data_IF_185456389806
#
_entry.id   IF_185456389806
#
_cell.length_a   1.000
_cell.length_b   1.000
_cell.length_c   1.000
_cell.angle_alpha   90.00
_cell.angle_beta   90.00
_cell.angle_gamma   90.00
#
_symmetry.space_group_name_H-M   'P 1'
#
loop_
_entity.id
_entity.type
_entity.pdbx_description
1 polymer ?
#
# COMPACT_ATOMS: atom_id res chain seq x y z
N UNK A 1 7.31 25.94 -24.82
CA UNK A 1 8.31 24.95 -23.76
C UNK A 1 7.44 25.38 -22.29
N UNK A 2 6.66 24.89 -21.61
CA UNK A 2 6.23 24.84 -20.27
C UNK A 2 6.81 23.67 -19.77
N UNK A 3 7.74 23.88 -18.48
CA UNK A 3 8.09 23.19 -17.27
C UNK A 3 6.81 22.61 -16.38
N UNK A 4 6.54 21.56 -16.55
CA UNK A 4 5.86 20.87 -15.94
C UNK A 4 6.37 20.82 -14.02
N UNK A 5 5.95 21.18 -13.21
CA UNK A 5 6.39 21.60 -11.64
C UNK A 5 5.57 20.45 -10.90
N UNK A 6 5.59 19.10 -10.72
CA UNK A 6 5.21 18.54 -9.53
C UNK A 6 5.65 17.42 -9.95
N UNK A 7 6.65 16.89 -9.47
CA UNK A 7 7.34 15.77 -9.18
C UNK A 7 8.18 15.61 -8.07
N UNK A 8 7.81 16.36 -6.67
CA UNK A 8 9.01 16.79 -5.60
C UNK A 8 8.76 14.94 -4.85
N UNK A 9 9.81 14.08 -4.98
CA UNK A 9 10.20 13.29 -4.03
C UNK A 9 10.42 13.50 -2.43
N UNK A 10 10.33 12.58 -1.70
CA UNK A 10 10.12 12.68 -0.51
C UNK A 10 11.64 13.76 0.04
N UNK A 11 12.90 13.35 -0.87
CA UNK A 11 14.18 13.82 -0.55
C UNK A 11 14.04 15.12 -1.13
N UNK A 12 13.38 15.07 -2.09
CA UNK A 12 13.49 16.77 -2.69
C UNK A 12 12.20 17.77 -1.62
N UNK A 13 11.45 17.15 -1.29
CA UNK A 13 10.67 17.93 0.20
C UNK A 13 11.56 17.86 1.20
N UNK A 14 12.07 16.81 1.78
CA UNK A 14 13.03 16.98 2.66
C UNK A 14 14.19 18.20 2.23
N UNK A 15 14.44 18.25 0.92
CA UNK A 15 15.68 19.21 0.59
C UNK A 15 14.90 20.77 0.19
N UNK A 16 13.40 20.93 0.02
CA UNK A 16 13.18 22.21 -0.14
C UNK A 16 12.46 22.68 1.29
N UNK A 17 12.15 21.75 2.34
CA UNK A 17 12.07 22.22 3.85
C UNK A 17 13.39 22.90 4.30
N UNK A 18 14.71 21.57 3.82
CA UNK A 18 15.86 22.26 4.77
C UNK A 18 16.10 23.51 4.26
N UNK A 19 16.21 23.36 3.00
CA UNK A 19 15.90 25.02 2.31
C UNK A 19 15.75 26.42 2.99
N UNK A 20 14.51 25.54 3.38
CA UNK A 20 13.47 26.78 3.11
C UNK A 20 13.61 27.09 5.10
N UNK A 21 14.24 26.12 6.02
CA UNK A 21 14.78 26.00 7.25
C UNK A 21 15.96 26.95 7.71
N UNK A 22 16.96 26.70 6.45
CA UNK A 22 17.97 27.76 6.29
C UNK A 22 18.01 28.77 5.79
N UNK A 23 16.65 29.11 5.23
CA UNK A 23 17.01 30.68 4.57
C UNK A 23 16.32 31.32 5.56
N UNK A 24 15.49 30.69 7.04
CA UNK A 24 14.77 31.46 7.94
C UNK A 24 15.40 32.19 9.13
N UNK A 25 16.64 31.78 9.22
CA UNK A 25 17.85 31.77 10.37
C UNK A 25 16.91 32.34 11.97
N UNK A 26 16.40 30.68 12.13
CA UNK A 26 16.11 31.27 14.12
C UNK A 26 16.25 29.96 14.51
N UNK A 27 16.86 29.69 15.71
CA UNK A 27 17.77 29.08 16.35
C UNK A 27 16.76 27.51 16.92
N UNK A 28 15.37 28.19 16.58
CA UNK A 28 13.61 27.51 17.36
C UNK A 28 13.77 26.77 16.03
N UNK A 29 13.57 27.31 14.52
CA UNK A 29 13.62 26.22 13.40
C UNK A 29 14.37 24.86 13.10
N UNK A 30 15.63 25.18 13.54
CA UNK A 30 16.64 24.34 13.00
C UNK A 30 16.44 23.10 14.30
N UNK A 31 16.00 22.92 15.56
CA UNK A 31 15.71 22.47 16.79
C UNK A 31 14.25 21.19 15.67
N UNK A 32 13.26 22.04 15.32
CA UNK A 32 12.50 21.28 14.89
C UNK A 32 12.77 20.15 13.84
N UNK A 33 13.37 20.06 12.26
CA UNK A 33 13.80 19.76 11.99
C UNK A 33 14.96 18.41 12.39
N UNK A 34 15.69 18.98 12.75
CA UNK A 34 16.80 17.79 13.34
C UNK A 34 15.95 16.78 14.85
N UNK A 35 15.41 17.50 15.54
CA UNK A 35 13.73 16.74 16.30
C UNK A 35 13.68 15.55 14.68
N UNK A 36 12.73 16.09 14.39
CA UNK A 36 12.03 15.72 13.23
C UNK A 36 12.43 14.25 12.44
N UNK A 37 13.90 14.49 12.22
CA UNK A 37 14.74 12.97 11.86
C UNK A 37 15.41 12.61 12.95
N UNK A 38 15.70 13.02 14.13
CA UNK A 38 16.30 11.76 15.10
C UNK A 38 15.03 11.17 15.52
N UNK A 39 13.90 11.72 15.54
CA UNK A 39 12.62 10.44 16.05
C UNK A 39 12.09 9.85 15.13
N UNK A 40 12.09 10.14 14.09
CA UNK A 40 11.74 9.54 13.10
C UNK A 40 12.70 7.93 12.92
N UNK A 41 14.03 8.63 13.26
CA UNK A 41 14.79 6.89 12.70
C UNK A 41 14.74 5.81 14.00
N UNK A 42 14.12 7.19 15.30
CA UNK A 42 14.42 5.76 16.04
C UNK A 42 12.59 5.25 16.63
N UNK A 43 11.72 5.54 15.70
CA UNK A 43 10.35 4.53 16.06
C UNK A 43 10.64 2.98 15.21
N UNK A 44 10.37 2.43 15.82
CA UNK A 44 10.22 1.36 15.56
C UNK A 44 9.05 0.71 14.07
N UNK A 45 9.84 0.18 13.62
CA UNK A 45 8.29 -0.06 12.25
C UNK A 45 8.62 1.11 10.89
N UNK A 46 9.59 1.85 10.82
CA UNK A 46 9.44 2.84 9.48
C UNK A 46 10.29 1.71 8.55
N UNK A 47 10.71 1.79 8.04
CA UNK A 47 10.92 1.04 6.79
C UNK A 47 11.00 2.22 5.35
N UNK A 48 12.71 2.41 4.82
CA UNK A 48 12.54 2.90 3.24
C UNK A 48 12.44 2.09 2.55
N UNK A 49 12.64 0.31 2.72
CA UNK A 49 11.59 -0.33 1.37
C UNK A 49 10.63 -0.38 1.53
N UNK A 50 9.99 0.53 0.11
CA UNK A 50 8.46 0.32 -0.04
C UNK A 50 8.00 -1.24 -0.31
N UNK A 51 8.86 -2.22 -0.61
CA UNK A 51 8.18 -3.55 -0.32
C UNK A 51 8.08 -3.75 0.74
N UNK A 52 8.45 -3.27 2.14
CA UNK A 52 8.30 -3.65 3.16
C UNK A 52 6.70 -3.63 3.43
N UNK A 53 6.39 -4.54 4.07
CA UNK A 53 4.49 -5.27 4.92
C UNK A 53 4.82 -5.97 6.52
N UNK A 54 4.37 -4.90 7.20
CA UNK A 54 4.00 -4.82 8.22
C UNK A 54 3.34 -6.02 8.71
N UNK A 55 3.63 -6.60 10.12
CA UNK A 55 2.03 -7.80 10.29
C UNK A 55 1.56 -7.04 11.47
N UNK A 56 0.14 -6.85 11.74
CA UNK A 56 -0.42 -6.31 12.52
C UNK A 56 -0.80 -7.79 13.40
N UNK A 57 -0.96 -7.34 14.98
CA UNK A 57 -1.21 -8.62 15.83
C UNK A 57 -3.11 -8.43 16.11
N UNK A 58 -3.70 -8.41 14.95
CA UNK A 58 -4.87 -8.73 15.20
C UNK A 58 -5.53 -9.90 15.03
N UNK A 59 -6.48 -10.06 15.41
CA UNK A 59 -7.48 -11.34 14.96
C UNK A 59 -7.33 -11.24 13.31
N UNK A 60 -7.29 -12.43 12.58
CA UNK A 60 -7.80 -13.18 11.27
C UNK A 60 -8.67 -12.40 10.63
N UNK A 61 -8.49 -11.29 10.10
CA UNK A 61 -10.13 -10.99 9.16
C UNK A 61 -11.01 -12.02 8.11
N UNK A 62 -12.05 -11.71 8.95
CA UNK A 62 -13.24 -12.97 7.87
C UNK A 62 -13.67 -11.80 7.16
N UNK A 63 -13.70 -12.75 5.57
CA UNK A 63 -14.22 -11.64 4.81
C UNK A 63 -15.68 -12.79 3.98
N UNK A 64 -16.15 -11.98 3.86
CA UNK A 64 -17.48 -12.39 2.82
C UNK A 64 -17.44 -13.27 1.73
N UNK A 65 -17.62 -14.69 1.98
CA UNK A 65 -17.25 -16.06 1.11
C UNK A 65 -17.82 -15.29 -0.37
N UNK A 66 -17.25 -15.59 -1.76
CA UNK A 66 -17.99 -15.87 -2.78
C UNK A 66 -18.86 -16.85 -3.25
N UNK A 67 -20.29 -16.46 -3.62
CA UNK A 67 -21.40 -16.91 -3.71
C UNK A 67 -21.06 -18.31 -4.76
N UNK A 68 -19.89 -17.74 -5.79
CA UNK A 68 -19.95 -18.55 -7.04
C UNK A 68 -18.16 -18.96 -7.05
N UNK A 69 -17.75 -19.36 -7.33
CA UNK A 69 -16.36 -19.83 -7.87
C UNK A 69 -16.33 -19.23 -9.39
N UNK A 70 -15.13 -17.80 -9.04
CA UNK A 70 -14.26 -17.24 -10.19
C UNK A 70 -12.86 -17.57 -10.48
N UNK A 71 -13.11 -18.40 -11.72
CA UNK A 71 -11.38 -18.35 -12.37
C UNK A 71 -11.41 -17.67 -13.88
N UNK A 72 -10.91 -16.49 -13.59
CA UNK A 72 -10.16 -15.51 -14.87
C UNK A 72 -9.05 -16.20 -15.20
N UNK A 73 -8.66 -16.13 -16.45
CA UNK A 73 -7.30 -16.39 -17.05
C UNK A 73 -6.71 -15.23 -16.86
N UNK A 74 -5.55 -15.39 -16.77
CA UNK A 74 -4.29 -14.40 -16.93
C UNK A 74 -4.07 -13.43 -17.82
N UNK A 75 -4.32 -12.46 -17.72
CA UNK A 75 -3.91 -11.18 -18.99
C UNK A 75 -2.66 -11.22 -19.21
N UNK A 76 -2.53 -10.98 -21.04
CA UNK A 76 -1.28 -11.14 -21.02
C UNK A 76 -0.19 -9.80 -20.87
N UNK A 77 0.81 -10.08 -19.96
CA UNK A 77 1.64 -9.42 -19.43
C UNK A 77 2.92 -8.93 -20.30
N UNK A 78 3.17 -7.20 -20.70
CA UNK A 78 3.56 -6.58 -20.64
C UNK A 78 5.58 -7.08 -20.87
N UNK A 79 6.50 -6.54 -21.72
CA UNK A 79 7.23 -7.00 -21.73
C UNK A 79 7.83 -6.49 -20.98
N UNK A 80 8.08 -5.17 -20.59
CA UNK A 80 8.71 -4.00 -19.81
C UNK A 80 8.14 -4.74 -17.99
N UNK A 81 6.96 -5.25 -18.32
CA UNK A 81 6.51 -5.12 -16.68
C UNK A 81 6.83 -6.77 -15.74
N UNK A 82 7.25 -7.90 -16.85
CA UNK A 82 7.55 -9.05 -16.61
C UNK A 82 8.62 -9.65 -15.46
N UNK A 83 9.76 -8.35 -15.58
CA UNK A 83 10.98 -8.68 -14.66
C UNK A 83 10.38 -8.16 -13.21
N UNK A 84 10.18 -6.96 -13.33
CA UNK A 84 9.46 -6.35 -12.35
C UNK A 84 8.13 -6.71 -11.30
N UNK A 85 7.75 -7.03 -11.95
CA UNK A 85 6.28 -8.03 -11.30
C UNK A 85 7.07 -9.36 -11.10
N UNK A 86 7.67 -10.21 -11.33
CA UNK A 86 8.46 -11.18 -10.70
C UNK A 86 9.02 -10.77 -9.40
N UNK A 87 9.97 -9.77 -9.83
CA UNK A 87 10.64 -9.46 -8.70
C UNK A 87 9.55 -9.44 -7.48
N UNK A 88 8.74 -8.45 -7.61
CA UNK A 88 7.51 -8.00 -6.55
C UNK A 88 7.17 -9.27 -5.95
N UNK A 89 6.25 -10.33 -6.45
CA UNK A 89 6.18 -11.78 -6.09
C UNK A 89 6.71 -11.89 -5.29
N UNK A 90 8.35 -12.37 -6.04
CA UNK A 90 9.30 -12.60 -5.08
C UNK A 90 9.43 -12.56 -3.66
N UNK A 91 9.48 -10.89 -3.39
CA UNK A 91 9.53 -10.34 -2.15
C UNK A 91 8.72 -10.94 -1.29
N UNK A 92 7.30 -10.51 -2.34
CA UNK A 92 5.70 -10.73 -1.15
C UNK A 92 5.47 -12.34 -0.87
N UNK A 93 6.64 -13.11 -1.16
CA UNK A 93 6.97 -14.89 -1.31
C UNK A 93 8.05 -14.93 -0.03
N UNK A 94 8.59 -13.86 -0.25
CA UNK A 94 9.60 -14.29 0.77
C UNK A 94 9.22 -13.60 2.72
N UNK A 95 8.37 -12.38 1.85
CA UNK A 95 8.03 -11.93 3.23
C UNK A 95 6.51 -12.54 3.93
N UNK A 96 6.20 -13.82 3.54
CA UNK A 96 5.02 -14.66 3.87
C UNK A 96 3.61 -13.71 3.28
N UNK A 97 3.71 -13.20 2.79
CA UNK A 97 2.28 -12.42 2.17
C UNK A 97 1.89 -12.97 1.59
N UNK A 98 2.27 -13.76 0.25
CA UNK A 98 1.88 -14.70 -0.51
C UNK A 98 2.54 -16.14 -0.72
N UNK A 99 1.62 -17.18 -0.69
CA UNK A 99 2.32 -18.15 -0.72
C UNK A 99 1.47 -19.54 -2.18
N UNK A 100 2.67 -20.00 -2.61
CA UNK A 100 2.11 -21.71 -3.70
C UNK A 100 0.97 -21.46 -3.27
N UNK A 101 -0.17 -21.73 -3.93
CA UNK A 101 -1.32 -22.49 -4.05
C UNK A 101 -1.73 -22.88 -4.93
N UNK A 102 -3.00 -23.88 -4.35
CA UNK A 102 -4.03 -25.07 -5.65
C UNK A 102 -5.40 -23.97 -5.46
N UNK A 103 -5.54 -23.19 -6.26
CA UNK A 103 -6.92 -22.76 -5.71
C UNK A 103 -7.95 -22.97 -7.57
N UNK A 104 -9.77 -23.01 -6.99
CA UNK A 104 -10.59 -23.27 -7.75
C UNK A 104 -10.68 -21.90 -8.58
N UNK A 105 -10.18 -21.06 -7.54
CA UNK A 105 -10.58 -19.06 -8.09
C UNK A 105 -8.99 -19.21 -8.66
N UNK A 106 -9.54 -17.97 -9.45
CA UNK A 106 -8.75 -17.15 -9.61
C UNK A 106 -8.51 -15.58 -10.59
N UNK A 107 -7.64 -15.01 -10.07
CA UNK A 107 -7.75 -13.51 -10.64
C UNK A 107 -6.73 -13.00 -11.45
N UNK A 108 -6.78 -12.45 -12.59
CA UNK A 108 -5.73 -11.70 -13.35
C UNK A 108 -5.28 -11.27 -12.51
N UNK A 109 -3.46 -10.78 -12.74
CA UNK A 109 -2.69 -9.46 -12.58
C UNK A 109 -2.69 -8.87 -13.72
N UNK A 110 -3.14 -7.66 -13.05
CA UNK A 110 -2.97 -6.14 -13.68
C UNK A 110 -2.08 -5.67 -13.40
N UNK A 111 -0.42 -5.36 -13.98
CA UNK A 111 0.64 -4.56 -13.51
C UNK A 111 0.20 -3.09 -14.20
N UNK A 112 0.58 -2.10 -13.31
CA UNK A 112 0.56 -0.97 -13.61
C UNK A 112 1.35 0.48 -13.10
N UNK A 113 1.46 1.18 -13.63
CA UNK A 113 2.91 2.08 -13.46
C UNK A 113 2.49 2.84 -13.29
N UNK A 114 3.24 3.29 -11.84
CA UNK A 114 3.01 4.71 -11.32
C UNK A 114 3.84 5.98 -12.05
N UNK A 115 3.04 6.92 -11.10
CA UNK A 115 3.62 8.15 -11.85
C UNK A 115 5.44 8.49 -11.73
N UNK A 116 5.40 7.62 -10.52
CA UNK A 116 7.18 7.50 -10.68
C UNK A 116 7.93 6.81 -11.59
N UNK A 117 7.08 5.94 -12.52
CA UNK A 117 7.87 4.93 -13.39
C UNK A 117 7.86 3.21 -13.05
N UNK A 118 7.47 3.16 -11.63
CA UNK A 118 7.85 2.05 -11.20
C UNK A 118 6.31 1.02 -11.44
N UNK A 119 6.63 -0.30 -11.16
CA UNK A 119 5.79 -0.95 -11.49
C UNK A 119 4.70 -1.68 -10.55
N UNK A 120 4.13 -1.54 -10.24
CA UNK A 120 2.72 -1.89 -8.91
C UNK A 120 1.94 -3.40 -9.61
N UNK A 121 2.10 -4.04 -8.59
CA UNK A 121 1.22 -6.01 -8.75
C UNK A 121 0.29 -5.27 -8.52
N UNK A 122 -1.09 -4.96 -9.27
CA UNK A 122 -2.53 -5.13 -9.37
C UNK A 122 -3.10 -6.44 -9.44
N UNK A 123 -4.16 -6.76 -8.52
CA UNK A 123 -5.14 -7.84 -9.06
C UNK A 123 -6.15 -7.62 -9.22
N UNK A 124 -6.76 -8.11 -10.25
CA UNK A 124 -8.29 -8.08 -10.49
C UNK A 124 -9.18 -8.55 -10.21
N UNK A 125 -9.56 -8.08 -9.18
CA UNK A 125 -10.83 -8.72 -8.33
C UNK A 125 -12.11 -8.22 -8.78
N UNK A 126 -12.46 -8.05 -9.65
CA UNK A 126 -14.26 -6.88 -10.38
C UNK A 126 -14.71 -8.20 -10.51
N UNK A 127 -14.24 -9.43 -11.25
CA UNK A 127 -15.62 -11.07 -11.02
C UNK A 127 -15.23 -11.28 -9.69
N UNK A 128 -14.95 -11.17 -8.54
CA UNK A 128 -14.30 -11.88 -7.90
C UNK A 128 -15.84 -10.80 -6.90
N UNK A 129 -15.58 -9.48 -6.83
CA UNK A 129 -16.36 -8.40 -6.22
C UNK A 129 -17.80 -8.91 -6.91
N UNK A 130 -18.48 -9.25 -7.75
CA UNK A 130 -19.54 -9.25 -8.05
C UNK A 130 -19.95 -10.23 -7.76
N UNK A 131 -19.47 -11.27 -7.40
CA UNK A 131 -20.58 -12.62 -6.59
C UNK A 131 -19.86 -12.49 -5.26
N UNK A 132 -19.07 -11.86 -4.34
CA UNK A 132 -19.01 -11.65 -2.78
C UNK A 132 -20.07 -10.99 -2.79
N UNK A 133 -20.81 -11.23 -1.07
CA UNK A 133 -21.50 -10.38 -0.54
C UNK A 133 -21.13 -9.34 -0.13
N UNK A 134 -21.76 -7.88 -0.34
CA UNK A 134 -21.26 -7.06 -0.06
C UNK A 134 -20.88 -6.66 1.53
N UNK A 135 -19.89 -6.46 1.77
CA UNK A 135 -19.57 -5.69 3.37
C UNK A 135 -20.01 -4.90 3.72
N UNK A 136 -20.79 -4.20 4.87
CA UNK A 136 -21.02 -2.95 5.42
C UNK A 136 -20.29 -2.53 5.80
N UNK A 137 -18.77 -1.33 4.88
CA UNK A 137 -17.89 -0.78 5.76
C UNK A 137 -18.31 0.37 6.50
N UNK A 138 -17.56 0.36 7.78
CA UNK A 138 -17.92 1.42 8.97
C UNK A 138 -17.04 2.55 8.29
N UNK A 139 -16.58 3.05 7.17
CA UNK A 139 -15.57 4.09 6.84
C UNK A 139 -16.67 5.37 7.57
N UNK A 140 -15.90 6.01 7.78
CA UNK A 140 -16.67 7.68 8.98
C UNK A 140 -16.44 8.51 7.16
N UNK A 141 -17.74 8.95 7.27
CA UNK A 141 -17.78 9.87 6.48
C UNK A 141 -16.77 11.50 6.54
N UNK A 142 -15.99 11.85 5.59
CA UNK A 142 -14.84 13.02 5.26
C UNK A 142 -15.55 14.15 6.07
N UNK A 143 -16.39 14.34 6.07
CA UNK A 143 -16.50 15.91 6.39
C UNK A 143 -16.59 15.41 8.03
N UNK A 144 -17.23 14.63 8.12
CA UNK A 144 -17.40 14.14 10.13
C UNK A 144 -16.03 14.18 10.44
N UNK A 145 -14.86 13.23 9.86
CA UNK A 145 -13.41 13.33 10.15
C UNK A 145 -12.68 14.70 10.17
N UNK A 146 -13.37 15.53 9.02
CA UNK A 146 -12.87 16.91 9.25
C UNK A 146 -13.27 18.32 10.38
N UNK A 147 -14.65 17.91 10.67
CA UNK A 147 -15.03 18.67 11.82
C UNK A 147 -14.86 18.22 13.05
N UNK A 148 -14.52 17.02 13.10
CA UNK A 148 -13.79 16.32 14.70
C UNK A 148 -12.00 16.46 14.89
N UNK A 149 -11.65 16.99 13.71
CA UNK A 149 -10.37 17.61 13.54
C UNK A 149 -10.08 18.68 14.15
N UNK A 150 -11.34 19.81 13.47
CA UNK A 150 -11.28 20.88 13.81
C UNK A 150 -11.49 21.44 14.98
N UNK A 151 -12.59 20.08 15.79
CA UNK A 151 -12.89 20.84 16.83
C UNK A 151 -11.91 20.47 18.20
N UNK A 152 -11.51 19.65 17.39
CA UNK A 152 -9.62 20.04 18.50
C UNK A 152 -8.85 20.55 18.43
N UNK A 153 -9.03 21.84 19.67
CA UNK A 153 -7.99 22.93 19.51
C UNK A 153 -6.35 22.46 19.75
N UNK A 154 -6.03 21.48 18.68
CA UNK A 154 -4.83 20.92 18.57
C UNK A 154 -3.73 22.45 17.96
N UNK A 155 -2.74 22.62 18.31
CA UNK A 155 -1.52 23.51 17.51
C UNK A 155 -0.63 23.15 16.75
N UNK A 156 -0.68 21.55 16.28
CA UNK A 156 0.17 21.06 15.68
C UNK A 156 -0.74 19.86 14.99
N UNK A 157 -0.49 19.49 13.88
CA UNK A 157 -1.16 18.16 13.49
C UNK A 157 0.55 17.56 12.77
N UNK A 158 0.21 16.17 12.45
CA UNK A 158 0.82 15.57 11.29
C UNK A 158 0.21 14.07 11.16
N UNK A 159 0.51 13.86 9.88
CA UNK A 159 0.20 12.95 8.93
C UNK A 159 1.00 11.53 8.73
N UNK A 160 0.64 10.55 8.88
CA UNK A 160 1.43 9.53 8.84
C UNK A 160 0.19 8.91 8.03
N UNK A 161 1.16 8.13 6.65
CA UNK A 161 0.84 7.43 5.76
C UNK A 161 0.99 5.58 6.19
N UNK A 162 0.22 4.72 5.75
CA UNK A 162 0.94 3.31 6.24
C UNK A 162 0.59 3.09 4.69
N UNK A 163 2.20 2.39 4.51
CA UNK A 163 2.71 1.95 3.42
C UNK A 163 2.20 0.01 3.64
N UNK A 164 1.64 -0.53 2.28
CA UNK A 164 1.04 -1.25 2.20
C UNK A 164 0.37 -2.08 3.22
N UNK A 165 -0.55 -1.25 3.91
CA UNK A 165 -1.67 -1.45 4.80
C UNK A 165 -2.23 -2.75 4.89
N UNK A 166 -2.88 -3.17 3.33
CA UNK A 166 -3.61 -3.97 3.26
C UNK A 166 -2.77 -5.41 3.49
N UNK A 167 -1.82 -6.25 3.27
CA UNK A 167 -1.17 -6.79 3.24
C UNK A 167 -0.49 -7.15 4.78
N UNK A 168 -0.39 -5.99 5.59
CA UNK A 168 -0.24 -6.08 7.41
C UNK A 168 -1.48 -6.57 7.86
N UNK A 169 -2.59 -7.13 7.32
CA UNK A 169 -3.61 -7.46 7.98
C UNK A 169 -4.10 -8.79 7.64
N UNK A 170 -4.04 -9.99 8.34
CA UNK A 170 -3.96 -11.22 8.66
C UNK A 170 -5.17 -11.83 8.13
N UNK A 171 -5.40 -12.24 6.91
CA UNK A 171 -6.45 -12.81 6.44
C UNK A 171 -7.13 -14.79 6.66
N UNK A 172 -8.01 -15.32 7.15
CA UNK A 172 -8.75 -16.36 8.08
C UNK A 172 -8.23 -17.25 6.71
N UNK A 173 -7.71 -18.52 7.15
CA UNK A 173 -7.56 -19.71 6.47
C UNK A 173 -8.41 -19.54 5.37
N UNK A 174 -9.62 -20.11 6.15
CA UNK A 174 -11.06 -20.48 4.27
C UNK A 174 -11.10 -19.02 3.55
N UNK A 175 -10.82 -18.13 3.58
CA UNK A 175 -10.87 -16.90 2.83
C UNK A 175 -9.53 -16.89 1.83
N UNK A 176 -8.55 -17.44 1.88
CA UNK A 176 -7.40 -17.33 1.32
C UNK A 176 -7.59 -17.80 0.29
N UNK A 177 -8.23 -18.99 -0.14
CA UNK A 177 -8.28 -19.17 -1.76
C UNK A 177 -9.06 -18.48 -2.54
N UNK A 178 -10.19 -17.69 -2.65
CA UNK A 178 -10.81 -16.76 -3.30
C UNK A 178 -9.95 -15.67 -3.69
N UNK A 179 -8.65 -14.99 -3.32
CA UNK A 179 -7.71 -14.08 -3.93
C UNK A 179 -6.68 -15.14 -4.68
N UNK A 180 -6.88 -16.10 -4.68
CA UNK A 180 -5.61 -16.90 -5.51
C UNK A 180 -5.45 -16.22 -6.86
N UNK A 181 -4.26 -15.65 -7.64
CA UNK A 181 -4.10 -15.26 -9.01
C UNK A 181 -2.63 -15.94 -9.68
N UNK A 182 -2.63 -16.01 -10.80
CA UNK A 182 -1.32 -16.88 -11.41
C UNK A 182 -0.46 -16.18 -11.52
N UNK A 183 0.72 -16.38 -12.00
CA UNK A 183 2.08 -15.67 -12.18
C UNK A 183 2.60 -16.61 -13.12
N UNK A 184 3.26 -17.12 -13.97
CA UNK A 184 4.10 -17.86 -15.05
C UNK A 184 3.61 -19.23 -14.93
N UNK A 185 2.29 -19.65 -14.68
CA UNK A 185 1.77 -20.78 -14.42
C UNK A 185 1.64 -21.49 -13.20
N UNK A 186 2.22 -20.83 -12.09
CA UNK A 186 2.10 -20.66 -10.64
C UNK A 186 1.03 -20.11 -10.33
N UNK A 187 -0.30 -20.82 -9.34
CA UNK A 187 -0.80 -19.80 -8.37
C UNK A 187 -0.26 -19.43 -7.54
N UNK A 188 -0.74 -18.48 -6.74
CA UNK A 188 -0.39 -17.72 -4.97
C UNK A 188 -1.66 -17.44 -4.79
N UNK A 189 -1.61 -17.05 -3.25
CA UNK A 189 -2.51 -16.87 -2.13
C UNK A 189 -2.10 -16.62 -1.04
#
# INVERSE_FOLDING_TARGET
>A
MKRDETEETVLDIAKKLQTYADAMHGPTHARIAALETQQLNTLPGLSENPSAVGLLRVEEQQVPIATSTVHRRQYRTTRDAVIPIHKVIGELESQGVVSKTHSPFNSPIWPVRNSDGEWRLTVDYRALNEVTPPLSAAVPDMLELQYELESKAAKWYATIDIANAFFSIPLAAECRPQFAFTWRGMQYA
#
